data_IF_360121682945
#
_entry.id   IF_360121682945
#
_cell.length_a   1.000
_cell.length_b   1.000
_cell.length_c   1.000
_cell.angle_alpha   90.00
_cell.angle_beta   90.00
_cell.angle_gamma   90.00
#
_symmetry.space_group_name_H-M   'P 1'
#
loop_
_entity.id
_entity.type
_entity.pdbx_description
1 polymer ?
#
# COMPACT_ATOMS: atom_id res chain seq x y z
N UNK A 1 -16.78 19.74 32.83
CA UNK A 1 -16.57 20.92 32.30
C UNK A 1 -15.80 20.95 31.03
N UNK A 2 -16.30 20.95 29.65
CA UNK A 2 -16.42 20.51 28.56
C UNK A 2 -15.60 19.08 28.18
N UNK A 3 -16.04 18.03 27.55
CA UNK A 3 -15.78 17.05 26.31
C UNK A 3 -15.32 17.71 25.11
N UNK A 4 -14.04 17.78 24.61
CA UNK A 4 -14.03 18.08 23.21
C UNK A 4 -14.01 17.28 21.69
N UNK A 5 -14.81 17.01 21.17
CA UNK A 5 -15.35 16.35 20.44
C UNK A 5 -13.74 15.84 19.42
N UNK A 6 -14.15 14.79 19.52
CA UNK A 6 -12.79 14.26 18.37
C UNK A 6 -13.34 13.90 17.09
N UNK A 7 -12.65 15.17 16.30
CA UNK A 7 -13.26 15.00 15.21
C UNK A 7 -11.58 14.79 14.13
N UNK A 8 -11.41 13.35 13.60
CA UNK A 8 -11.03 13.46 12.28
C UNK A 8 -9.69 13.79 12.20
N UNK A 9 -9.05 12.78 12.79
CA UNK A 9 -7.78 12.39 12.09
C UNK A 9 -7.91 10.83 11.61
N UNK A 10 -6.86 10.32 10.70
CA UNK A 10 -6.92 8.96 9.94
C UNK A 10 -5.65 8.92 10.88
N UNK A 11 -5.93 7.32 11.89
CA UNK A 11 -4.80 6.83 12.58
C UNK A 11 -5.13 5.35 10.89
N UNK A 12 -4.24 4.35 11.05
CA UNK A 12 -4.12 3.14 10.39
C UNK A 12 -5.03 2.42 11.59
N UNK A 13 -5.50 2.93 12.67
CA UNK A 13 -6.86 1.82 12.94
C UNK A 13 -8.19 2.13 12.14
N UNK A 14 -7.70 0.94 11.72
CA UNK A 14 -9.14 0.22 10.68
C UNK A 14 -10.05 0.67 12.05
N UNK A 15 -10.77 1.89 11.19
CA UNK A 15 -11.94 2.31 11.25
C UNK A 15 -12.66 1.26 12.02
N UNK A 16 -13.25 0.91 13.05
CA UNK A 16 -13.59 -0.48 13.88
C UNK A 16 -14.81 -0.70 13.38
N UNK A 17 -14.84 -1.43 12.37
CA UNK A 17 -15.28 -3.20 12.27
C UNK A 17 -14.18 -3.29 13.33
N UNK A 18 -14.96 -4.61 13.73
CA UNK A 18 -14.41 -5.48 14.68
C UNK A 18 -13.83 -6.75 13.82
N UNK A 19 -12.62 -6.49 13.10
CA UNK A 19 -11.85 -7.68 13.56
C UNK A 19 -11.57 -8.05 14.34
N UNK A 20 -12.43 -8.91 14.89
CA UNK A 20 -11.58 -9.79 16.04
C UNK A 20 -10.25 -10.78 15.78
N UNK A 21 -9.57 -9.74 15.98
CA UNK A 21 -8.02 -11.05 16.03
C UNK A 21 -7.76 -12.01 16.49
N UNK A 22 -8.86 -13.11 17.08
CA UNK A 22 -8.82 -14.02 17.74
C UNK A 22 -8.36 -15.02 15.83
N UNK A 23 -7.24 -15.43 15.86
CA UNK A 23 -7.01 -17.28 15.34
C UNK A 23 -8.28 -17.83 16.80
N UNK A 24 -8.33 -19.04 16.32
CA UNK A 24 -9.98 -19.29 16.39
C UNK A 24 -10.67 -20.08 17.39
N UNK A 25 -11.22 -19.72 18.10
CA UNK A 25 -12.35 -20.44 18.71
C UNK A 25 -13.66 -20.81 18.15
N UNK A 26 -13.87 -19.91 17.21
CA UNK A 26 -15.29 -20.19 16.84
C UNK A 26 -15.11 -19.67 15.14
N UNK A 27 -15.42 -20.39 14.15
CA UNK A 27 -15.71 -20.23 13.08
C UNK A 27 -16.05 -21.79 12.37
N UNK A 28 -16.90 -21.69 11.89
CA UNK A 28 -17.86 -23.29 10.46
C UNK A 28 -16.68 -23.25 9.66
N UNK A 29 -17.90 -24.07 8.86
CA UNK A 29 -17.00 -25.07 8.01
C UNK A 29 -16.93 -24.58 6.51
N UNK A 30 -17.04 -23.59 6.11
CA UNK A 30 -16.96 -22.39 5.54
C UNK A 30 -15.62 -21.35 5.18
N UNK A 31 -14.69 -21.17 6.50
CA UNK A 31 -13.00 -21.24 6.29
C UNK A 31 -12.17 -21.28 5.68
N UNK A 32 -11.78 -20.64 4.13
CA UNK A 32 -10.76 -20.32 3.83
C UNK A 32 -11.05 -20.76 2.23
N UNK A 33 -11.76 -20.44 1.69
CA UNK A 33 -12.29 -20.14 0.53
C UNK A 33 -13.60 -18.97 0.67
N UNK A 34 -14.15 -18.66 -1.43
CA UNK A 34 -14.54 -17.42 -1.35
C UNK A 34 -16.60 -18.65 -1.37
N UNK A 35 -17.62 -17.92 -1.03
CA UNK A 35 -19.03 -18.23 -0.48
C UNK A 35 -20.00 -17.80 -1.55
N UNK A 36 -20.45 -19.04 -1.97
CA UNK A 36 -21.78 -18.59 -2.70
C UNK A 36 -22.79 -18.63 -1.77
N UNK A 37 -23.42 -17.81 -2.23
CA UNK A 37 -24.85 -17.47 -1.24
C UNK A 37 -25.70 -17.53 -2.53
N UNK A 38 -26.76 -18.05 -2.05
CA UNK A 38 -28.39 -18.49 -2.87
C UNK A 38 -27.86 -19.25 -4.14
N UNK A 39 -27.02 -19.78 -4.21
CA UNK A 39 -26.44 -20.67 -5.65
C UNK A 39 -26.25 -19.50 -6.44
N UNK A 40 -25.95 -18.33 -6.23
CA UNK A 40 -25.82 -17.48 -7.65
C UNK A 40 -24.89 -16.08 -7.30
N UNK A 41 -24.64 -15.69 -5.67
CA UNK A 41 -23.71 -14.54 -5.58
C UNK A 41 -22.88 -15.33 -4.97
N UNK A 42 -21.37 -14.63 -5.37
CA UNK A 42 -20.43 -14.78 -5.00
C UNK A 42 -19.68 -13.70 -4.12
N UNK A 43 -19.44 -14.34 -2.84
CA UNK A 43 -18.51 -13.37 -1.61
C UNK A 43 -17.45 -13.98 -1.22
N UNK A 44 -17.35 -13.20 -0.05
CA UNK A 44 -16.40 -13.62 0.81
C UNK A 44 -16.68 -13.73 2.62
N UNK A 45 -16.13 -14.53 3.05
CA UNK A 45 -16.25 -14.92 4.54
C UNK A 45 -16.37 -13.30 5.28
N UNK A 46 -15.23 -12.90 5.41
CA UNK A 46 -15.16 -10.75 5.43
C UNK A 46 -16.72 -10.27 4.85
N UNK A 47 -17.01 -10.50 3.84
CA UNK A 47 -18.11 -9.82 3.64
C UNK A 47 -19.22 -10.54 4.27
N UNK A 48 -19.14 -11.53 4.47
CA UNK A 48 -20.76 -12.11 5.71
C UNK A 48 -20.41 -11.55 6.96
N UNK A 49 -19.23 -11.66 7.13
CA UNK A 49 -19.35 -10.97 8.91
C UNK A 49 -19.98 -9.71 8.95
N UNK A 50 -19.99 -8.75 8.14
CA UNK A 50 -20.32 -7.12 7.75
C UNK A 50 -21.85 -7.71 7.52
N UNK A 51 -21.93 -8.02 6.33
CA UNK A 51 -23.79 -8.35 5.86
C UNK A 51 -24.11 -10.00 4.83
N UNK A 52 -24.20 -10.76 6.62
CA UNK A 52 -25.08 -11.63 6.10
C UNK A 52 -26.28 -11.70 5.89
N UNK A 53 -26.71 -12.19 4.61
CA UNK A 53 -28.41 -11.94 4.64
C UNK A 53 -29.38 -13.25 5.65
N UNK A 54 -30.13 -12.55 6.38
CA UNK A 54 -30.85 -14.02 6.87
C UNK A 54 -31.40 -14.83 6.12
N UNK A 55 -31.13 -16.05 6.59
CA UNK A 55 -31.67 -17.45 5.68
C UNK A 55 -30.95 -17.68 4.28
N UNK A 56 -29.84 -16.98 4.08
CA UNK A 56 -28.93 -17.43 3.15
C UNK A 56 -28.30 -18.76 3.20
N UNK A 57 -28.61 -19.27 2.28
CA UNK A 57 -27.86 -20.97 1.79
C UNK A 57 -26.64 -20.49 1.46
N UNK A 58 -25.50 -20.79 2.22
CA UNK A 58 -24.29 -20.54 2.15
C UNK A 58 -23.65 -22.07 1.67
N UNK A 59 -22.99 -22.18 0.31
CA UNK A 59 -22.02 -23.22 -0.33
C UNK A 59 -20.55 -22.76 -0.51
N UNK A 60 -19.47 -23.32 -0.14
CA UNK A 60 -18.16 -23.14 -0.62
C UNK A 60 -18.18 -22.85 -2.23
N UNK A 61 -17.42 -21.77 -2.70
CA UNK A 61 -17.41 -21.76 -4.38
C UNK A 61 -16.60 -22.95 -4.84
N UNK A 62 -15.51 -23.53 -4.20
CA UNK A 62 -14.67 -24.46 -5.02
C UNK A 62 -15.80 -26.16 -5.54
N UNK A 63 -17.19 -26.16 -5.32
CA UNK A 63 -17.79 -27.12 -5.48
C UNK A 63 -18.73 -26.66 -6.84
N UNK A 64 -18.53 -25.34 -7.09
CA UNK A 64 -19.85 -24.54 -8.51
C UNK A 64 -18.65 -24.60 -10.10
N UNK A 65 -17.38 -24.00 -9.21
CA UNK A 65 -16.54 -23.22 -10.17
C UNK A 65 -15.49 -24.69 -10.64
N UNK A 66 -15.35 -25.79 -10.26
CA UNK A 66 -14.17 -26.64 -10.07
C UNK A 66 -13.38 -26.74 -9.49
N UNK A 67 -12.49 -27.33 -9.80
CA UNK A 67 -10.99 -27.25 -9.01
C UNK A 67 -10.16 -26.40 -9.98
N UNK A 68 -10.86 -24.80 -9.28
CA UNK A 68 -9.98 -23.45 -9.63
C UNK A 68 -8.55 -23.25 -9.38
N UNK A 69 -7.95 -24.04 -9.03
CA UNK A 69 -6.05 -23.88 -9.55
C UNK A 69 -6.08 -24.14 -10.24
N UNK A 70 -5.62 -23.17 -11.42
CA UNK A 70 -5.16 -22.91 -12.78
C UNK A 70 -3.78 -22.98 -12.54
N UNK A 71 -2.77 -23.33 -13.05
CA UNK A 71 -0.95 -23.33 -12.51
C UNK A 71 -1.11 -22.31 -14.42
N UNK A 72 -0.66 -20.49 -13.61
CA UNK A 72 -1.10 -19.78 -14.38
C UNK A 72 0.05 -19.82 -15.87
N UNK A 73 1.08 -20.89 -15.31
CA UNK A 73 1.99 -21.14 -16.34
C UNK A 73 1.06 -21.95 -17.57
N UNK A 74 0.04 -22.62 -17.27
CA UNK A 74 -0.80 -22.97 -18.34
C UNK A 74 -2.21 -22.06 -19.29
N UNK A 75 -1.96 -21.43 -18.26
CA UNK A 75 -3.06 -19.61 -19.20
C UNK A 75 -1.86 -19.11 -19.83
N UNK A 76 -0.60 -19.19 -19.50
CA UNK A 76 0.44 -18.30 -20.20
C UNK A 76 0.86 -19.04 -21.94
N UNK A 77 0.58 -20.19 -21.86
CA UNK A 77 1.65 -21.09 -22.86
C UNK A 77 0.72 -21.67 -23.75
N UNK A 78 -0.98 -21.95 -23.83
CA UNK A 78 -2.06 -22.02 -24.87
C UNK A 78 -2.58 -20.39 -25.50
N UNK A 79 -2.53 -20.37 -26.57
CA UNK A 79 -3.30 -19.05 -26.89
C UNK A 79 -4.62 -18.49 -26.65
N UNK A 80 -4.86 -18.86 -25.21
CA UNK A 80 -6.02 -18.41 -24.81
C UNK A 80 -6.20 -18.91 -23.40
N UNK A 81 -6.50 -18.33 -22.33
CA UNK A 81 -7.59 -17.33 -22.16
C UNK A 81 -7.07 -15.85 -21.62
N UNK A 82 -7.56 -15.15 -21.96
CA UNK A 82 -7.09 -13.15 -21.67
C UNK A 82 -7.53 -13.39 -20.12
N UNK A 83 -7.83 -14.01 -19.24
CA UNK A 83 -9.13 -13.21 -18.37
C UNK A 83 -8.77 -14.40 -17.47
N UNK A 84 -7.87 -13.70 -16.03
CA UNK A 84 -8.06 -13.63 -14.47
C UNK A 84 -8.66 -13.41 -13.97
N UNK A 85 -9.37 -14.05 -12.99
CA UNK A 85 -10.25 -13.30 -11.88
C UNK A 85 -9.93 -13.67 -10.56
N UNK A 86 -9.73 -12.82 -9.73
CA UNK A 86 -8.92 -13.04 -8.46
C UNK A 86 -10.28 -12.47 -7.51
N UNK A 87 -10.96 -13.17 -6.61
CA UNK A 87 -11.29 -13.10 -6.05
C UNK A 87 -10.98 -12.72 -4.37
N UNK A 88 -11.43 -11.66 -3.75
CA UNK A 88 -10.58 -11.37 -2.21
C UNK A 88 -9.24 -10.74 -2.32
N UNK A 89 -9.02 -10.32 -4.03
CA UNK A 89 -7.72 -9.49 -3.98
C UNK A 89 -6.75 -10.50 -3.06
N UNK A 90 -6.28 -9.63 -2.46
CA UNK A 90 -4.86 -9.94 -1.37
C UNK A 90 -5.38 -9.44 0.19
N UNK A 91 -6.71 -9.96 0.01
CA UNK A 91 -7.22 -9.13 1.66
C UNK A 91 -7.50 -7.93 1.88
N UNK A 92 -7.85 -7.54 3.09
CA UNK A 92 -8.05 -6.28 3.49
C UNK A 92 -6.96 -5.49 4.31
N UNK A 93 -5.72 -5.97 4.56
CA UNK A 93 -4.83 -5.24 5.21
C UNK A 93 -3.94 -4.84 3.93
N UNK A 94 -2.98 -3.47 4.49
CA UNK A 94 -2.60 -2.66 3.52
C UNK A 94 -0.97 -3.10 2.74
N UNK A 95 -0.83 -3.70 3.99
CA UNK A 95 1.08 -4.77 3.48
C UNK A 95 0.49 -6.14 2.81
N UNK A 96 -0.68 -6.42 2.67
CA UNK A 96 -0.78 -7.97 1.81
C UNK A 96 -1.18 -7.50 0.38
N UNK A 97 -1.92 -6.23 0.61
CA UNK A 97 -2.30 -5.52 -0.57
C UNK A 97 -1.13 -5.22 -1.28
N UNK A 98 -0.04 -4.57 -1.12
CA UNK A 98 1.22 -4.23 -1.60
C UNK A 98 2.21 -5.61 -2.12
N UNK A 99 2.04 -6.32 -1.70
CA UNK A 99 2.82 -7.53 -1.78
C UNK A 99 2.27 -8.19 -2.69
N UNK A 100 1.06 -8.53 -2.74
CA UNK A 100 0.09 -9.13 -3.56
C UNK A 100 -0.01 -8.44 -5.27
N UNK A 101 -0.25 -7.38 -4.88
CA UNK A 101 0.00 -6.61 -6.26
C UNK A 101 1.17 -6.41 -7.09
N UNK A 102 2.23 -6.84 -5.70
CA UNK A 102 3.17 -7.12 -6.72
C UNK A 102 3.33 -8.30 -7.84
N UNK A 103 2.65 -9.34 -6.82
CA UNK A 103 2.72 -10.60 -7.59
C UNK A 103 1.74 -10.51 -9.13
N UNK A 104 0.81 -9.65 -9.29
CA UNK A 104 0.02 -9.19 -9.90
C UNK A 104 0.26 -8.30 -10.88
N UNK A 105 1.43 -7.97 -11.13
CA UNK A 105 2.22 -6.68 -11.49
C UNK A 105 3.65 -7.78 -12.40
N UNK A 106 3.90 -9.04 -11.51
CA UNK A 106 5.33 -9.69 -12.09
C UNK A 106 4.35 -10.14 -13.22
N UNK A 107 2.97 -11.56 -13.14
CA UNK A 107 2.27 -11.90 -13.78
C UNK A 107 1.79 -10.84 -15.37
N UNK A 108 1.62 -9.77 -15.00
CA UNK A 108 1.63 -8.71 -16.16
C UNK A 108 2.59 -8.69 -17.07
N UNK A 109 3.72 -8.47 -16.54
CA UNK A 109 4.93 -8.21 -17.27
C UNK A 109 5.61 -10.01 -18.12
N UNK A 110 5.51 -11.17 -17.38
CA UNK A 110 5.44 -12.11 -17.89
C UNK A 110 4.24 -12.61 -19.10
N UNK A 111 2.97 -12.13 -18.34
CA UNK A 111 1.79 -11.90 -19.65
C UNK A 111 1.25 -11.27 -20.02
N UNK A 112 2.18 -10.09 -21.24
CA UNK A 112 1.01 -9.03 -21.31
C UNK A 112 -0.43 -9.05 -21.87
N UNK A 113 -0.56 -10.10 -22.26
CA UNK A 113 -1.95 -10.07 -22.94
C UNK A 113 -3.15 -10.60 -21.67
N UNK A 114 -2.41 -11.06 -20.67
CA UNK A 114 -3.63 -11.38 -19.43
C UNK A 114 -4.24 -10.29 -18.81
N UNK A 115 -5.36 -9.81 -18.92
CA UNK A 115 -6.31 -8.90 -18.37
C UNK A 115 -6.91 -9.37 -16.63
N UNK A 116 -6.48 -8.66 -16.27
CA UNK A 116 -6.60 -9.15 -14.70
C UNK A 116 -7.93 -8.62 -13.77
N UNK A 117 -8.49 -9.14 -13.63
CA UNK A 117 -9.72 -8.75 -13.02
C UNK A 117 -10.12 -9.29 -11.44
N UNK A 118 -9.99 -7.83 -10.30
CA UNK A 118 -9.82 -8.16 -8.83
C UNK A 118 -11.32 -7.86 -8.20
N UNK A 119 -11.81 -9.17 -7.43
CA UNK A 119 -13.33 -8.93 -6.90
C UNK A 119 -12.59 -8.07 -5.40
N UNK A 120 -12.98 -7.79 -4.52
CA UNK A 120 -12.69 -6.48 -3.35
C UNK A 120 -14.27 -7.12 -2.46
N UNK A 121 -13.76 -6.96 -1.19
CA UNK A 121 -14.92 -6.51 -0.02
C UNK A 121 -15.39 -4.86 -0.15
N UNK A 122 -16.65 -4.44 -0.25
CA UNK A 122 -16.54 -2.98 -0.07
C UNK A 122 -16.27 -2.28 0.85
N UNK A 123 -16.28 -3.05 2.10
CA UNK A 123 -15.68 -2.27 3.39
C UNK A 123 -14.46 -2.24 3.51
N UNK A 124 -14.13 -2.28 2.38
CA UNK A 124 -12.61 -1.37 2.68
C UNK A 124 -12.00 -0.31 1.44
N UNK A 125 -12.84 0.72 1.62
CA UNK A 125 -13.05 1.73 0.67
C UNK A 125 -11.76 2.49 0.16
N UNK A 126 -10.71 2.79 1.10
CA UNK A 126 -9.45 2.99 1.00
C UNK A 126 -8.50 1.84 0.29
N UNK A 127 -8.56 0.80 0.50
CA UNK A 127 -8.03 -0.12 0.03
C UNK A 127 -8.59 -0.21 -1.88
N UNK A 128 -9.60 0.25 -1.92
CA UNK A 128 -10.44 -0.49 -3.80
C UNK A 128 -10.00 1.10 -4.33
N UNK A 129 -10.03 2.50 -3.71
CA UNK A 129 -9.20 3.67 -4.29
C UNK A 129 -7.68 3.33 -4.49
N UNK A 130 -7.22 1.97 -3.61
CA UNK A 130 -5.74 2.01 -4.17
C UNK A 130 -5.80 1.43 -5.50
N UNK A 131 -6.65 -0.06 -5.40
CA UNK A 131 -6.54 -0.68 -6.40
C UNK A 131 -7.31 -0.44 -8.08
N UNK A 132 -7.73 0.62 -8.11
CA UNK A 132 -8.69 1.17 -9.03
C UNK A 132 -7.92 2.33 -9.66
N UNK A 133 -6.50 2.55 -9.35
CA UNK A 133 -5.82 3.53 -9.86
C UNK A 133 -4.80 2.58 -10.49
N UNK A 134 -4.57 1.32 -10.34
CA UNK A 134 -3.55 0.60 -10.52
C UNK A 134 -3.76 0.29 -12.47
N UNK A 135 -2.62 0.62 -13.41
CA UNK A 135 -2.91 0.67 -14.48
C UNK A 135 -2.88 -1.18 -15.00
N UNK A 136 -2.65 -1.36 -14.53
CA UNK A 136 -2.39 -2.81 -15.05
C UNK A 136 -3.12 -3.89 -14.63
N UNK A 137 -4.38 -3.26 -13.69
CA UNK A 137 -5.56 -4.20 -13.90
C UNK A 137 -7.00 -3.73 -14.67
N UNK A 138 -7.31 -4.74 -14.96
CA UNK A 138 -8.55 -4.39 -16.34
C UNK A 138 -9.66 -4.13 -15.87
N UNK A 139 -10.10 -4.52 -14.04
CA UNK A 139 -11.04 -4.34 -13.62
C UNK A 139 -10.56 -4.57 -12.13
N UNK A 140 -11.93 -3.79 -11.42
CA UNK A 140 -11.91 -3.71 -10.07
C UNK A 140 -13.03 -3.73 -9.69
N UNK A 141 -13.46 -4.62 -9.20
CA UNK A 141 -15.24 -5.08 -8.65
C UNK A 141 -15.51 -5.19 -7.15
N UNK A 142 -16.91 -4.55 -6.42
CA UNK A 142 -16.69 -4.90 -5.54
C UNK A 142 -17.59 -6.15 -5.13
N UNK A 143 -17.97 -7.06 -4.22
CA UNK A 143 -18.21 -8.23 -3.79
C UNK A 143 -19.74 -7.74 -2.94
N UNK A 144 -21.19 -8.68 -3.00
CA UNK A 144 -20.79 -9.36 -3.47
C UNK A 144 -21.50 -9.42 -5.42
N UNK A 145 -20.64 -10.72 -6.28
CA UNK A 145 -21.09 -10.15 -7.65
C UNK A 145 -21.97 -11.59 -7.97
N UNK A 146 -22.32 -11.83 -9.31
CA UNK A 146 -22.70 -12.77 -9.66
C UNK A 146 -21.70 -13.79 -10.11
N UNK A 147 -22.19 -15.22 -10.18
CA UNK A 147 -21.67 -16.37 -10.84
C UNK A 147 -21.10 -16.16 -12.73
N UNK A 148 -21.72 -15.07 -13.18
CA UNK A 148 -21.79 -14.89 -14.60
C UNK A 148 -20.62 -14.09 -14.79
N UNK A 149 -19.79 -13.25 -13.93
CA UNK A 149 -18.77 -12.14 -13.31
C UNK A 149 -17.45 -13.57 -13.74
N UNK A 150 -17.28 -14.55 -13.93
CA UNK A 150 -16.47 -15.03 -13.81
C UNK A 150 -16.51 -16.17 -15.00
N UNK A 151 -17.43 -15.89 -16.06
CA UNK A 151 -17.87 -16.90 -17.57
C UNK A 151 -16.49 -16.65 -18.46
N UNK A 152 -15.93 -17.39 -18.84
CA UNK A 152 -14.99 -17.83 -19.76
C UNK A 152 -13.19 -17.54 -19.20
N UNK A 153 -13.12 -17.32 -17.96
CA UNK A 153 -12.13 -16.88 -17.83
C UNK A 153 -11.38 -17.84 -16.37
N UNK A 154 -10.73 -17.61 -16.03
CA UNK A 154 -10.00 -18.39 -14.72
C UNK A 154 -10.35 -18.04 -13.56
N UNK A 155 -10.64 -18.72 -12.64
CA UNK A 155 -10.72 -17.85 -11.04
C UNK A 155 -9.71 -18.40 -10.30
N UNK A 156 -8.87 -17.76 -9.31
CA UNK A 156 -8.40 -17.92 -8.05
C UNK A 156 -8.76 -17.15 -7.34
N UNK A 157 -9.05 -17.77 -6.19
CA UNK A 157 -10.11 -17.60 -4.59
C UNK A 157 -8.68 -17.38 -3.87
N UNK A 158 -8.89 -15.98 -3.35
CA UNK A 158 -8.02 -15.97 -2.06
C UNK A 158 -8.41 -15.61 -1.31
N UNK A 159 -9.92 -16.11 -0.98
CA UNK A 159 -10.56 -15.33 0.26
C UNK A 159 -9.60 -16.15 1.55
N UNK A 160 -9.44 -15.83 2.63
CA UNK A 160 -9.30 -16.18 3.74
C UNK A 160 -7.21 -16.67 3.76
N UNK A 161 -6.68 -16.27 2.89
CA UNK A 161 -5.63 -16.70 2.65
C UNK A 161 -5.05 -16.76 3.84
N UNK A 162 -4.80 -15.79 4.69
CA UNK A 162 -4.28 -16.03 5.89
C UNK A 162 -4.38 -17.30 6.74
N UNK A 163 -5.47 -17.96 6.91
CA UNK A 163 -5.79 -18.83 7.85
C UNK A 163 -5.11 -20.50 6.88
N UNK A 164 -4.81 -20.41 5.50
CA UNK A 164 -3.70 -21.27 4.42
C UNK A 164 -2.18 -21.73 5.12
N UNK A 165 -2.54 -22.93 5.90
CA UNK A 165 -0.72 -22.96 6.33
C UNK A 165 0.83 -22.83 5.82
N UNK A 166 0.11 -22.32 4.32
CA UNK A 166 1.66 -22.13 3.49
C UNK A 166 1.57 -20.98 3.46
N UNK A 167 0.72 -19.72 3.94
CA UNK A 167 0.81 -18.51 4.42
C UNK A 167 1.62 -17.85 5.48
N UNK A 168 1.60 -18.85 6.32
CA UNK A 168 2.42 -18.69 7.83
C UNK A 168 3.85 -19.29 7.49
N UNK A 169 3.96 -19.82 6.47
CA UNK A 169 5.74 -20.79 6.65
C UNK A 169 6.32 -20.44 4.70
N UNK A 170 5.80 -19.64 3.73
CA UNK A 170 6.13 -19.14 3.15
C UNK A 170 6.73 -17.83 3.20
N UNK A 171 7.85 -16.79 2.40
CA UNK A 171 7.73 -15.43 2.38
C UNK A 171 6.36 -15.14 1.70
N UNK A 172 5.79 -14.39 2.50
CA UNK A 172 4.53 -13.58 1.61
C UNK A 172 4.54 -13.55 -0.06
N UNK A 173 5.44 -12.73 -0.71
CA UNK A 173 5.12 -12.85 -2.14
C UNK A 173 5.72 -14.00 -2.79
N UNK A 174 6.16 -15.31 -2.09
CA UNK A 174 6.43 -16.41 -2.79
C UNK A 174 5.21 -17.24 -2.86
N UNK A 175 3.83 -16.83 -1.48
CA UNK A 175 2.88 -17.34 -1.53
C UNK A 175 1.83 -17.07 -1.99
N UNK A 176 1.43 -15.73 -2.74
CA UNK A 176 1.21 -15.11 -3.85
C UNK A 176 1.26 -15.55 -4.38
N UNK A 177 2.71 -15.82 -5.26
CA UNK A 177 2.96 -16.37 -6.82
C UNK A 177 2.63 -17.79 -6.72
N UNK A 178 2.74 -18.35 -6.15
CA UNK A 178 2.21 -19.77 -5.89
C UNK A 178 0.94 -20.27 -5.91
N UNK A 179 0.23 -19.41 -4.93
CA UNK A 179 -1.42 -19.25 -5.10
C UNK A 179 -2.04 -18.83 -6.19
N UNK A 180 -1.19 -17.65 -7.31
CA UNK A 180 -1.60 -17.67 -8.86
C UNK A 180 -0.86 -18.24 -9.87
N UNK A 181 -0.26 -19.70 -9.06
CA UNK A 181 0.60 -20.57 -10.11
C UNK A 181 1.44 -20.53 -10.60
N UNK A 182 2.33 -19.23 -10.18
CA UNK A 182 3.86 -19.20 -10.87
C UNK A 182 4.75 -20.22 -9.60
N UNK A 183 5.76 -20.88 -10.27
CA UNK A 183 6.72 -21.01 -8.81
C UNK A 183 7.84 -19.87 -8.87
N UNK A 184 7.83 -19.91 -7.38
CA UNK A 184 8.42 -18.57 -7.16
C UNK A 184 10.30 -19.00 -7.70
N UNK A 185 10.10 -19.93 -7.51
CA UNK A 185 12.16 -20.14 -7.82
C UNK A 185 12.12 -19.58 -9.54
N UNK A 186 11.17 -19.49 -10.35
CA UNK A 186 11.30 -19.12 -11.51
C UNK A 186 11.22 -17.89 -11.65
N UNK A 187 10.91 -16.50 -10.40
CA UNK A 187 11.28 -15.36 -10.66
C UNK A 187 12.36 -15.09 -9.95
N UNK A 188 12.93 -13.99 -11.14
CA UNK A 188 14.96 -13.18 -9.95
C UNK A 188 13.78 -12.29 -8.77
N UNK A 189 14.59 -12.76 -7.69
CA UNK A 189 14.77 -12.10 -6.08
C UNK A 189 14.42 -10.56 -6.58
N UNK A 190 14.58 -10.13 -7.31
CA UNK A 190 14.84 -8.60 -7.74
C UNK A 190 13.88 -8.25 -8.30
N UNK A 191 12.53 -8.74 -8.77
CA UNK A 191 11.43 -8.94 -9.34
C UNK A 191 10.22 -8.72 -7.84
N UNK A 192 10.96 -9.44 -7.35
CA UNK A 192 9.86 -9.72 -5.88
C UNK A 192 10.00 -8.34 -5.18
N UNK A 193 10.41 -7.29 -5.14
CA UNK A 193 10.12 -6.07 -4.80
C UNK A 193 8.83 -5.59 -5.11
N UNK A 194 8.47 -4.52 -4.40
CA UNK A 194 7.05 -3.88 -4.73
C UNK A 194 6.86 -2.93 -5.44
N UNK A 195 7.66 -2.66 -6.68
CA UNK A 195 8.52 -1.74 -7.26
C UNK A 195 7.15 -1.03 -8.17
N UNK A 196 5.98 -1.87 -8.50
CA UNK A 196 4.90 -1.20 -9.14
C UNK A 196 4.53 0.24 -8.15
N UNK A 197 4.83 -0.04 -6.98
CA UNK A 197 4.39 1.58 -5.99
C UNK A 197 5.45 2.99 -6.91
N UNK A 198 6.70 2.86 -7.65
CA UNK A 198 7.15 3.88 -8.21
C UNK A 198 6.43 4.21 -9.33
N UNK A 199 5.26 3.37 -9.87
CA UNK A 199 4.22 4.17 -11.27
C UNK A 199 3.36 4.75 -10.95
N UNK A 200 3.05 4.60 -9.18
CA UNK A 200 1.94 5.58 -9.15
C UNK A 200 2.10 7.29 -8.94
N UNK A 201 1.33 8.15 -9.11
CA UNK A 201 1.03 9.29 -8.59
C UNK A 201 0.59 9.80 -7.13
N UNK A 202 1.68 10.11 -6.39
CA UNK A 202 1.29 10.65 -4.98
C UNK A 202 1.22 12.00 -5.03
N UNK A 203 0.39 12.69 -4.08
CA UNK A 203 0.24 13.99 -3.77
C UNK A 203 1.12 14.39 -3.42
N UNK A 204 1.24 16.03 -3.71
CA UNK A 204 2.42 16.32 -3.05
C UNK A 204 2.22 16.94 -1.51
N UNK A 205 3.43 16.42 -0.85
CA UNK A 205 3.08 16.89 0.67
C UNK A 205 3.26 18.46 0.82
N UNK A 206 2.82 18.62 1.92
CA UNK A 206 3.19 20.19 2.22
C UNK A 206 4.71 20.59 2.87
N UNK A 207 5.24 21.66 2.78
CA UNK A 207 6.82 21.74 2.59
C UNK A 207 7.27 21.22 4.29
N UNK A 208 7.86 20.49 4.23
CA UNK A 208 9.42 19.98 5.02
C UNK A 208 10.20 20.21 4.76
N UNK A 209 11.20 19.79 6.10
CA UNK A 209 12.58 19.85 5.60
C UNK A 209 13.03 17.66 5.83
N UNK A 210 14.20 17.52 5.65
CA UNK A 210 14.27 16.28 5.16
C UNK A 210 14.30 15.64 6.73
N UNK A 211 13.52 14.46 6.33
CA UNK A 211 13.01 13.37 7.58
C UNK A 211 13.48 12.48 7.60
N UNK A 212 13.65 11.56 8.84
CA UNK A 212 13.28 10.23 8.61
C UNK A 212 12.08 9.99 9.29
N UNK A 213 11.58 8.84 9.02
CA UNK A 213 9.89 8.50 8.77
C UNK A 213 9.78 7.31 10.57
N UNK A 214 9.70 7.62 11.02
CA UNK A 214 9.02 6.57 12.33
C UNK A 214 8.07 6.02 12.21
N UNK A 215 7.77 4.92 12.00
CA UNK A 215 6.36 4.03 11.60
C UNK A 215 6.19 2.95 12.97
N UNK A 216 5.89 3.09 13.84
CA UNK A 216 5.95 2.70 15.37
C UNK A 216 4.85 1.58 15.33
N UNK A 217 3.71 2.11 15.48
CA UNK A 217 2.38 1.34 15.29
C UNK A 217 1.99 0.24 14.15
N UNK A 218 1.80 -0.87 14.42
CA UNK A 218 1.22 -2.10 13.31
C UNK A 218 -0.39 -2.18 13.48
N UNK A 219 -1.34 -2.79 12.92
CA UNK A 219 -2.58 -3.02 12.48
C UNK A 219 -3.13 -3.56 14.41
N UNK A 220 -1.99 -4.40 14.54
CA UNK A 220 -2.39 -5.37 16.16
C UNK A 220 -1.09 -4.64 17.18
N UNK A 221 -1.33 -5.02 18.63
CA UNK A 221 -0.37 -3.86 19.58
C UNK A 221 0.73 -5.47 19.56
N UNK A 222 0.17 -6.45 19.47
CA UNK A 222 1.60 -7.69 19.77
C UNK A 222 2.42 -7.22 18.17
N UNK A 223 2.66 -6.67 17.24
CA UNK A 223 3.25 -6.08 16.11
C UNK A 223 3.88 -4.92 16.05
N UNK A 224 3.43 -3.95 17.07
CA UNK A 224 4.00 -2.77 17.64
C UNK A 224 4.69 -2.58 18.48
N UNK A 225 5.59 -1.44 17.75
CA UNK A 225 6.97 -0.64 19.22
C UNK A 225 6.43 -0.20 20.45
N UNK A 226 6.30 -0.57 21.57
CA UNK A 226 5.81 -0.38 23.15
C UNK A 226 5.89 1.29 23.18
N UNK A 227 4.72 2.40 23.13
CA UNK A 227 5.15 3.62 23.51
C UNK A 227 6.23 3.97 24.36
N UNK A 228 6.12 3.57 25.58
CA UNK A 228 7.37 3.39 26.47
C UNK A 228 8.68 3.29 26.26
N UNK A 229 9.42 2.50 24.86
CA UNK A 229 10.34 2.34 24.26
C UNK A 229 10.84 3.35 23.27
N UNK A 230 9.66 3.92 22.73
CA UNK A 230 9.76 5.34 21.35
C UNK A 230 10.65 6.23 21.69
N UNK A 231 10.97 6.59 22.49
CA UNK A 231 11.86 7.37 22.48
C UNK A 231 12.89 7.49 22.48
N UNK A 232 13.87 6.08 22.63
CA UNK A 232 15.07 5.80 22.80
C UNK A 232 15.37 5.39 21.86
N UNK A 233 14.50 4.70 20.82
CA UNK A 233 14.34 4.39 19.42
C UNK A 233 14.72 6.27 18.25
N UNK A 234 13.92 6.59 18.79
CA UNK A 234 13.94 8.01 17.80
C UNK A 234 15.34 9.04 18.80
N UNK A 235 15.67 8.69 19.34
CA UNK A 235 17.08 9.55 20.12
C UNK A 235 18.28 8.44 19.42
N UNK A 236 18.06 7.56 19.73
CA UNK A 236 19.07 6.58 18.81
C UNK A 236 19.29 7.22 17.09
N UNK A 237 18.42 7.39 16.46
CA UNK A 237 17.98 8.09 15.13
C UNK A 237 18.74 9.25 15.21
N UNK A 238 18.30 9.80 16.57
CA UNK A 238 18.65 11.82 16.00
C UNK A 238 20.25 11.85 16.15
N UNK A 239 20.84 10.86 16.77
CA UNK A 239 22.35 10.72 17.41
C UNK A 239 23.14 10.85 15.56
N UNK A 240 22.40 9.98 14.66
CA UNK A 240 23.36 9.68 13.48
C UNK A 240 22.60 10.36 12.43
N UNK A 241 21.27 11.58 12.51
CA UNK A 241 20.61 11.99 11.71
C UNK A 241 20.21 13.25 11.98
N UNK A 242 20.90 14.45 11.26
CA UNK A 242 20.87 15.80 11.47
C UNK A 242 19.66 16.75 11.04
N UNK A 243 18.86 15.79 10.76
CA UNK A 243 17.59 16.87 10.44
C UNK A 243 16.36 15.90 11.18
N UNK A 244 15.03 16.55 11.50
CA UNK A 244 14.27 16.04 12.05
C UNK A 244 13.63 14.38 11.67
N UNK A 245 12.75 14.43 12.99
CA UNK A 245 12.31 12.87 12.91
C UNK A 245 10.67 13.05 12.83
N UNK A 246 10.20 12.83 12.05
CA UNK A 246 8.50 12.70 11.44
C UNK A 246 8.17 11.30 12.12
N UNK A 247 6.64 10.89 12.43
CA UNK A 247 6.20 9.98 12.37
C UNK A 247 4.97 9.60 12.77
N UNK A 248 4.05 8.88 13.25
CA UNK A 248 2.73 8.39 13.24
C UNK A 248 2.26 8.17 14.76
N UNK A 249 1.98 8.89 15.43
CA UNK A 249 1.86 8.65 16.81
C UNK A 249 2.49 9.51 17.41
N UNK A 250 2.11 9.63 18.70
CA UNK A 250 2.72 10.38 19.96
C UNK A 250 4.18 10.05 20.30
N UNK A 251 5.48 10.73 20.19
CA UNK A 251 6.70 10.38 20.97
C UNK A 251 7.34 11.73 21.82
N UNK A 252 7.50 11.81 23.09
CA UNK A 252 8.07 12.86 23.96
C UNK A 252 9.80 12.91 23.64
N UNK A 253 9.86 13.21 22.56
CA UNK A 253 11.05 14.18 22.03
C UNK A 253 11.15 15.41 21.23
N UNK A 254 12.29 16.12 21.38
CA UNK A 254 12.53 17.65 20.98
C UNK A 254 12.71 17.42 19.45
N UNK A 255 13.08 16.77 19.42
CA UNK A 255 13.82 16.29 17.19
C UNK A 255 12.40 15.70 16.75
N UNK A 256 11.29 15.05 17.26
CA UNK A 256 10.29 14.61 16.98
C UNK A 256 9.11 15.51 16.96
N UNK A 257 8.25 15.21 15.24
CA UNK A 257 6.70 15.66 14.97
C UNK A 257 6.14 14.44 14.75
N UNK A 258 4.59 14.28 15.43
CA UNK A 258 3.90 13.78 14.62
C UNK A 258 3.13 13.99 13.67
N UNK A 259 3.28 13.41 12.62
CA UNK A 259 2.34 13.85 11.49
C UNK A 259 1.16 13.25 11.23
N UNK A 260 0.76 11.93 11.96
CA UNK A 260 -0.63 11.65 11.77
C UNK A 260 -1.75 12.92 11.38
N UNK A 261 -1.98 13.92 12.10
CA UNK A 261 -2.54 14.91 11.17
C UNK A 261 -2.86 15.55 10.02
N UNK A 262 -1.45 14.78 9.36
CA UNK A 262 -1.16 15.58 8.64
C UNK A 262 -1.21 14.26 7.20
N UNK A 263 -1.60 13.14 7.59
CA UNK A 263 -2.15 12.24 6.91
C UNK A 263 -3.43 11.29 7.10
N UNK A 264 -4.31 12.37 6.39
CA UNK A 264 -6.00 11.54 6.85
C UNK A 264 -6.01 10.65 6.05
N UNK A 265 -5.12 9.99 5.11
CA UNK A 265 -5.74 8.86 4.20
C UNK A 265 -4.36 7.69 3.75
N UNK A 266 -5.01 6.71 3.02
CA UNK A 266 -4.13 5.78 2.74
C UNK A 266 -3.39 6.78 1.35
N UNK A 267 -3.24 7.86 0.62
CA UNK A 267 -2.38 8.21 -0.48
C UNK A 267 -1.55 8.98 0.23
N UNK A 268 -1.84 9.86 1.34
CA UNK A 268 -0.38 10.91 1.87
C UNK A 268 0.19 10.05 3.01
N UNK A 269 -0.31 8.61 3.20
CA UNK A 269 0.44 7.90 4.08
C UNK A 269 1.70 7.08 3.54
N UNK A 270 0.92 6.80 1.77
CA UNK A 270 2.14 6.34 0.57
C UNK A 270 2.60 7.78 0.38
N UNK A 271 2.78 8.94 -0.01
CA UNK A 271 3.21 10.39 0.05
C UNK A 271 4.93 10.31 0.88
N UNK A 272 3.92 10.44 2.43
CA UNK A 272 4.87 10.25 3.37
C UNK A 272 6.12 9.34 3.35
N UNK A 273 5.69 8.41 3.45
CA UNK A 273 6.59 7.05 2.99
C UNK A 273 7.90 7.34 1.39
N UNK A 274 6.99 7.76 0.68
CA UNK A 274 7.84 7.65 -0.44
C UNK A 274 8.86 9.19 0.09
N UNK A 275 8.27 10.32 0.17
CA UNK A 275 9.41 11.70 0.93
C UNK A 275 10.46 11.35 1.73
N UNK A 276 10.34 10.51 2.50
CA UNK A 276 10.94 9.92 3.29
C UNK A 276 12.77 9.84 3.02
N UNK A 277 13.59 10.03 3.92
CA UNK A 277 14.81 9.70 3.24
C UNK A 277 15.73 8.47 4.12
N UNK A 278 14.34 8.09 5.15
CA UNK A 278 14.75 6.90 5.48
C UNK A 278 13.52 6.37 6.57
N UNK A 279 13.46 5.21 6.80
CA UNK A 279 12.03 4.58 7.40
C UNK A 279 12.65 3.85 8.65
N UNK A 280 12.46 3.91 9.85
CA UNK A 280 12.58 3.36 10.94
C UNK A 280 11.13 2.49 11.39
N UNK A 281 10.64 1.25 11.51
CA UNK A 281 9.49 0.43 11.80
C UNK A 281 9.65 -0.42 12.14
N UNK A 282 8.20 -1.14 12.62
CA UNK A 282 8.03 -1.98 12.81
C UNK A 282 7.02 -3.25 11.43
N UNK A 283 7.23 -4.48 11.86
CA UNK A 283 6.22 -5.46 11.05
C UNK A 283 5.09 -4.45 10.62
N UNK A 284 4.99 -4.09 9.85
CA UNK A 284 3.55 -3.50 9.32
C UNK A 284 3.79 -2.99 7.56
N UNK A 285 2.77 -2.07 7.12
CA UNK A 285 2.83 -1.93 5.81
C UNK A 285 3.76 -0.86 5.31
N UNK A 286 4.13 -0.04 5.91
CA UNK A 286 4.93 0.49 6.02
C UNK A 286 6.40 0.06 5.70
N UNK A 287 6.97 -1.01 5.69
CA UNK A 287 7.99 -2.09 5.54
C UNK A 287 7.74 -2.19 4.22
N UNK A 288 6.86 -2.53 3.57
CA UNK A 288 6.33 -2.78 2.35
C UNK A 288 6.49 -1.54 1.44
N UNK A 289 6.07 -0.46 1.60
CA UNK A 289 5.72 0.48 0.85
C UNK A 289 7.13 0.85 0.99
N UNK A 290 8.05 1.40 1.88
CA UNK A 290 9.05 1.65 1.96
C UNK A 290 10.47 1.13 0.96
N UNK A 291 10.06 -0.32 0.96
CA UNK A 291 10.71 -1.28 -0.14
C UNK A 291 10.56 -0.88 -1.21
N UNK A 292 9.05 -0.65 -2.04
CA UNK A 292 8.80 -0.10 -3.58
C UNK A 292 8.69 1.26 -3.55
N UNK A 293 9.41 2.23 -2.71
CA UNK A 293 9.95 3.35 -3.08
C UNK A 293 11.27 3.51 -2.52
N UNK A 294 11.70 2.34 -2.74
CA UNK A 294 13.28 2.06 -2.45
C UNK A 294 13.89 2.89 -1.24
N UNK A 295 13.61 2.92 0.00
CA UNK A 295 13.74 3.45 0.77
C UNK A 295 14.72 2.92 1.65
N UNK A 296 15.93 3.12 2.57
CA UNK A 296 16.31 2.95 3.28
C UNK A 296 15.58 2.64 4.51
N UNK A 297 15.18 1.36 4.92
CA UNK A 297 14.63 1.13 5.83
C UNK A 297 15.43 0.09 7.11
N UNK A 298 15.18 0.17 8.66
CA UNK A 298 15.14 -0.14 9.44
C UNK A 298 13.38 -0.74 10.01
N UNK A 299 13.96 -2.63 10.52
CA UNK A 299 12.49 -2.90 10.06
C UNK A 299 12.58 -3.98 11.66
N UNK A 300 11.85 -3.60 12.91
CA UNK A 300 11.91 -4.58 13.76
C UNK A 300 10.48 -5.86 13.80
N UNK A 301 11.20 -6.84 13.69
CA UNK A 301 10.57 -8.52 13.87
C UNK A 301 10.27 -9.08 15.02
N UNK A 302 8.84 -9.01 15.92
CA UNK A 302 8.71 -9.73 17.48
C UNK A 302 8.11 -10.89 17.18
N UNK A 303 7.10 -11.05 16.43
CA UNK A 303 6.26 -12.17 16.12
C UNK A 303 6.26 -13.51 14.77
N UNK A 304 6.82 -12.32 13.94
CA UNK A 304 6.81 -13.19 12.66
C UNK A 304 8.58 -12.85 12.07
N UNK A 305 9.10 -13.78 11.65
CA UNK A 305 10.37 -14.19 11.36
C UNK A 305 10.63 -12.51 10.18
N UNK A 306 11.48 -11.99 9.86
CA UNK A 306 11.81 -10.97 9.09
C UNK A 306 11.89 -11.81 7.56
N UNK A 307 12.42 -13.15 7.57
CA UNK A 307 12.30 -13.90 6.28
C UNK A 307 11.18 -14.44 5.72
N UNK A 308 9.94 -14.05 6.10
CA UNK A 308 8.39 -14.10 5.94
C UNK A 308 7.97 -13.14 5.74
N UNK A 309 8.74 -11.66 5.51
CA UNK A 309 8.20 -10.38 5.18
C UNK A 309 8.82 -9.63 4.21
N UNK A 310 10.60 -9.57 4.62
CA UNK A 310 11.25 -8.66 3.92
C UNK A 310 12.29 -9.44 3.41
N UNK A 311 12.60 -10.73 3.02
CA UNK A 311 13.65 -11.56 2.65
C UNK A 311 14.08 -10.65 1.56
N UNK A 312 13.30 -10.42 0.47
CA UNK A 312 13.71 -9.75 -0.83
C UNK A 312 13.78 -8.50 -1.26
N UNK A 313 13.46 -7.50 -0.04
CA UNK A 313 13.88 -5.93 -0.10
C UNK A 313 15.19 -5.94 0.15
N UNK A 314 15.69 -5.10 -0.94
CA UNK A 314 17.44 -5.03 -0.79
C UNK A 314 17.33 -4.11 0.39
N UNK A 315 16.61 -2.52 0.28
CA UNK A 315 16.61 -1.24 1.16
C UNK A 315 16.46 -1.66 2.86
N UNK A 316 16.44 -3.18 2.92
CA UNK A 316 15.53 -3.10 4.53
C UNK A 316 16.31 -3.92 5.03
N UNK A 317 16.81 -3.93 6.45
CA UNK A 317 17.73 -4.29 7.18
C UNK A 317 16.44 -4.19 8.15
N UNK A 318 16.75 -5.83 8.83
CA UNK A 318 15.87 -6.35 9.69
C UNK A 318 16.48 -6.67 11.10
N UNK A 319 15.99 -6.36 12.18
CA UNK A 319 16.07 -6.75 13.54
C UNK A 319 15.38 -7.98 13.81
N UNK A 320 15.63 -9.22 13.87
CA UNK A 320 14.50 -10.08 14.23
C UNK A 320 14.78 -10.22 15.83
N UNK A 321 13.55 -10.03 16.55
CA UNK A 321 13.56 -10.13 17.85
C UNK A 321 12.46 -11.39 18.58
N UNK A 322 12.12 -11.79 17.18
CA UNK A 322 11.29 -13.37 17.44
C UNK A 322 11.15 -14.09 18.20
N UNK A 323 10.69 -13.89 19.66
CA UNK A 323 10.71 -14.50 21.03
C UNK A 323 9.63 -16.16 20.39
N UNK A 324 10.37 -17.05 21.01
CA UNK A 324 9.70 -18.53 20.34
C UNK A 324 8.07 -18.76 20.74
N UNK A 325 7.98 -18.67 22.36
CA UNK A 325 6.32 -17.94 22.41
C UNK A 325 5.72 -17.21 21.43
N UNK A 326 5.80 -16.05 20.78
CA UNK A 326 4.88 -15.33 19.74
C UNK A 326 5.75 -15.65 18.72
N UNK A 327 6.41 -16.37 18.38
CA UNK A 327 6.70 -16.56 16.59
C UNK A 327 5.43 -17.55 16.14
N UNK A 328 4.94 -16.51 14.89
CA UNK A 328 3.87 -17.45 14.25
C UNK A 328 2.95 -16.54 14.71
N UNK A 329 2.67 -15.73 15.36
CA UNK A 329 1.35 -14.79 15.35
C UNK A 329 1.35 -13.31 15.23
N UNK A 330 0.12 -13.60 14.12
CA UNK A 330 0.02 -12.34 13.66
C UNK A 330 -0.55 -11.04 14.43
N UNK A 331 -1.95 -11.80 15.23
CA UNK A 331 -2.40 -11.17 16.70
C UNK A 331 -2.61 -11.51 17.83
N UNK A 332 -2.68 -11.11 18.99
CA UNK A 332 -2.98 -11.17 20.10
C UNK A 332 -3.40 -10.11 20.96
N UNK A 333 -3.92 -10.32 21.62
CA UNK A 333 -4.64 -9.14 22.70
C UNK A 333 -4.54 -10.23 24.20
N UNK A 334 -4.01 -11.02 24.44
CA UNK A 334 -3.28 -11.78 25.72
C UNK A 334 -2.80 -10.48 26.29
N UNK A 335 -3.09 -10.69 27.63
CA UNK A 335 -2.31 -9.84 28.73
C UNK A 335 -1.16 -10.26 28.77
N UNK A 336 -0.87 -11.88 28.37
CA UNK A 336 0.60 -12.16 29.11
C UNK A 336 1.32 -12.51 27.89
N UNK A 337 1.04 -12.68 26.88
CA UNK A 337 1.29 -12.32 25.58
C UNK A 337 2.15 -11.09 25.55
N UNK A 338 1.42 -9.41 25.43
CA UNK A 338 1.56 -8.19 25.74
C UNK A 338 2.51 -7.91 26.30
N UNK A 339 2.62 -8.49 27.49
CA UNK A 339 3.64 -8.20 28.79
C UNK A 339 4.97 -9.20 28.34
N UNK A 340 4.51 -10.16 27.77
CA UNK A 340 6.04 -10.81 27.31
C UNK A 340 6.73 -10.10 26.17
N UNK A 341 6.10 -9.59 25.28
CA UNK A 341 6.66 -8.87 23.95
C UNK A 341 7.11 -7.25 24.61
N UNK A 342 6.36 -6.66 25.68
CA UNK A 342 7.09 -5.50 25.95
C UNK A 342 8.40 -5.35 27.25
N UNK A 343 8.41 -7.26 27.91
CA UNK A 343 10.16 -7.19 28.03
C UNK A 343 10.81 -7.91 27.36
N UNK A 344 10.80 -8.17 26.27
CA UNK A 344 11.40 -8.50 25.18
C UNK A 344 12.17 -7.17 24.35
N UNK A 345 10.99 -6.12 24.76
CA UNK A 345 11.74 -4.63 24.07
C UNK A 345 12.41 -3.94 25.40
N UNK A 346 11.99 -4.27 26.36
CA UNK A 346 12.87 -3.77 27.56
C UNK A 346 14.36 -4.18 27.53
N UNK A 347 14.00 -5.86 27.26
CA UNK A 347 15.46 -6.19 27.21
C UNK A 347 16.31 -5.78 26.16
N UNK A 348 16.27 -5.38 25.13
CA UNK A 348 16.23 -4.88 23.85
C UNK A 348 16.76 -3.71 24.09
N UNK A 349 15.96 -2.38 24.36
CA UNK A 349 16.36 -1.57 24.75
C UNK A 349 17.61 -1.80 25.91
N UNK A 350 17.24 -1.97 26.98
CA UNK A 350 18.51 -2.03 28.31
C UNK A 350 19.53 -2.67 27.77
N UNK A 351 19.62 -3.52 26.97
CA UNK A 351 20.74 -4.22 26.63
C UNK A 351 21.81 -2.53 25.55
N UNK A 352 21.20 -1.80 24.74
CA UNK A 352 21.61 -0.61 24.49
C UNK A 352 22.09 -1.36 23.10
N UNK A 353 21.13 -2.10 22.40
CA UNK A 353 20.96 -3.29 21.37
C UNK A 353 20.31 -2.20 19.90
N UNK A 354 18.89 -1.26 20.29
CA UNK A 354 18.54 -0.62 19.99
C UNK A 354 19.53 0.64 19.16
N UNK A 355 20.43 1.19 20.29
CA UNK A 355 21.60 2.01 19.87
C UNK A 355 22.00 1.83 18.37
N UNK A 356 22.85 0.79 19.15
CA UNK A 356 23.68 -0.13 18.27
C UNK A 356 23.49 -0.23 16.93
N UNK A 357 21.90 -1.24 16.33
CA UNK A 357 21.55 -1.66 15.83
C UNK A 357 20.96 -0.04 15.01
N UNK A 358 20.31 1.02 15.11
CA UNK A 358 20.55 2.12 14.69
C UNK A 358 21.63 2.58 13.69
N UNK A 359 23.05 2.72 14.90
CA UNK A 359 24.19 3.25 14.54
C UNK A 359 24.82 2.13 13.15
N UNK A 360 24.75 1.02 13.03
CA UNK A 360 25.16 0.10 12.44
C UNK A 360 24.46 0.31 10.68
N UNK A 361 23.01 0.67 10.87
CA UNK A 361 22.39 0.74 10.01
C UNK A 361 22.85 2.31 9.17
N UNK A 362 22.45 3.14 9.90
CA UNK A 362 23.28 4.54 9.77
C UNK A 362 24.79 4.41 8.95
N UNK A 363 25.64 3.47 9.57
CA UNK A 363 27.20 3.20 9.40
C UNK A 363 27.19 2.67 7.94
N UNK A 364 26.27 1.44 7.71
CA UNK A 364 26.19 0.60 6.60
C UNK A 364 25.23 0.34 5.60
N UNK A 365 23.99 0.50 5.80
CA UNK A 365 22.71 0.63 4.86
C UNK A 365 22.75 1.73 4.17
N UNK A 366 22.49 3.23 5.38
CA UNK A 366 22.80 4.48 4.64
C UNK A 366 23.27 5.06 4.59
N UNK A 367 24.60 4.64 3.78
CA UNK A 367 25.89 5.39 3.75
C UNK A 367 25.92 5.01 2.03
N UNK A 368 25.66 3.24 2.39
CA UNK A 368 25.64 2.69 0.76
C UNK A 368 24.79 3.25 -0.34
N UNK A 369 23.52 3.44 0.16
CA UNK A 369 22.48 4.13 -0.48
C UNK A 369 22.32 5.65 -0.93
N UNK A 370 22.93 6.41 0.30
CA UNK A 370 23.05 7.90 -0.30
C UNK A 370 24.25 8.01 -1.66
N UNK A 371 25.51 7.09 -1.39
CA UNK A 371 26.56 6.85 -2.49
C UNK A 371 25.77 6.46 -3.90
N UNK A 372 25.16 5.73 -3.58
CA UNK A 372 23.79 4.84 -5.03
C UNK A 372 23.21 6.24 -5.52
N UNK A 373 22.48 6.77 -4.76
CA UNK A 373 21.59 7.84 -4.74
C UNK A 373 22.49 9.28 -5.86
N UNK A 374 23.51 9.48 -5.11
CA UNK A 374 24.41 10.26 -5.84
C UNK A 374 24.87 10.33 -7.22
N UNK A 375 24.63 9.06 -7.65
CA UNK A 375 25.63 8.21 -8.68
C UNK A 375 23.95 8.45 -9.56
N UNK A 376 22.67 7.70 -8.98
CA UNK A 376 21.33 7.53 -9.98
C UNK A 376 21.13 9.31 -10.20
N UNK A 377 21.10 10.71 -9.45
CA UNK A 377 21.10 11.43 -9.77
C UNK A 377 21.44 12.15 -10.49
N UNK A 378 22.69 11.95 -10.75
CA UNK A 378 23.65 12.22 -11.91
C UNK A 378 23.20 11.79 -13.49
N UNK A 379 22.71 10.22 -12.97
CA UNK A 379 22.08 9.61 -14.57
C UNK A 379 21.23 10.60 -14.97
N UNK A 380 19.86 10.70 -14.40
CA UNK A 380 18.92 11.16 -14.11
C UNK A 380 18.98 12.71 -14.74
N UNK A 381 19.73 13.51 -14.23
CA UNK A 381 19.59 15.33 -14.40
C UNK A 381 20.28 15.07 -16.18
N UNK A 382 21.35 14.00 -16.55
CA UNK A 382 22.24 14.34 -17.87
C UNK A 382 20.85 14.04 -18.46
N UNK A 383 20.15 12.91 -18.44
CA UNK A 383 18.59 12.34 -19.49
C UNK A 383 17.76 13.23 -19.54
N UNK A 384 18.01 14.08 -18.26
CA UNK A 384 16.46 15.58 -18.42
C UNK A 384 17.28 16.43 -19.54
N UNK A 385 18.54 16.80 -19.07
CA UNK A 385 19.23 17.92 -20.23
C UNK A 385 19.10 17.41 -21.63
N UNK A 386 19.45 16.10 -21.92
CA UNK A 386 19.37 15.52 -23.07
C UNK A 386 17.96 15.71 -23.62
N UNK A 387 16.87 15.47 -23.24
CA UNK A 387 15.93 14.97 -23.42
C UNK A 387 14.35 16.73 -23.47
N UNK A 388 15.23 17.68 -23.25
CA UNK A 388 15.18 19.14 -23.69
C UNK A 388 15.35 19.38 -25.12
N UNK A 389 14.31 20.07 -26.09
CA UNK A 389 13.78 20.43 -27.27
C UNK A 389 14.80 21.68 -27.06
N UNK A 390 15.88 21.20 -28.39
CA UNK A 390 16.80 22.35 -29.34
C UNK A 390 15.65 23.27 -29.68
N UNK A 391 15.72 24.30 -28.90
CA UNK A 391 14.76 25.27 -29.23
C UNK A 391 15.68 26.13 -30.90
N UNK A 392 15.52 25.98 -31.86
CA UNK A 392 15.97 26.28 -33.17
C UNK A 392 15.58 28.02 -32.85
N UNK A 393 16.59 28.88 -32.81
CA UNK A 393 16.34 30.34 -32.72
C UNK A 393 15.52 30.65 -34.45
N UNK A 394 14.79 31.30 -34.12
CA UNK A 394 14.11 31.35 -35.92
C UNK A 394 14.91 32.90 -36.05
N UNK A 395 15.74 33.18 -37.09
CA UNK A 395 16.35 34.00 -38.49
C UNK A 395 15.73 34.95 -38.58
N UNK A 396 16.62 36.36 -38.41
CA UNK A 396 15.96 37.33 -38.65
C UNK A 396 15.26 37.33 -40.24
N UNK A 397 14.09 38.20 -40.23
CA UNK A 397 13.91 38.94 -41.12
C UNK A 397 13.16 40.21 -40.82
N UNK A 398 13.99 41.05 -41.73
CA UNK A 398 13.83 42.45 -42.30
C UNK A 398 12.45 43.08 -42.57
N UNK A 399 12.15 44.57 -41.97
CA UNK A 399 10.77 45.24 -42.23
C UNK A 399 11.59 46.58 -42.47
N UNK A 400 11.72 47.28 -43.07
CA UNK A 400 11.86 48.88 -44.03
C UNK A 400 10.54 49.47 -44.01
N UNK A 401 10.87 50.78 -43.81
CA UNK A 401 10.23 52.03 -44.17
C UNK A 401 8.19 51.76 -43.73
N UNK A 402 8.47 52.90 -42.15
CA UNK A 402 8.27 54.35 -42.94
C UNK A 402 6.46 54.76 -43.14
N UNK A 403 5.85 55.78 -42.25
CA UNK A 403 5.38 57.04 -42.89
C UNK A 403 3.53 56.21 -43.12
N UNK A 404 2.44 56.82 -42.03
CA UNK A 404 2.27 58.37 -42.38
C UNK A 404 1.26 58.74 -40.99
N UNK A 405 0.72 59.88 -40.80
CA UNK A 405 0.10 60.66 -40.12
C UNK A 405 -1.04 61.23 -40.18
N UNK A 406 -2.30 60.98 -39.11
CA UNK A 406 -3.26 62.37 -38.87
C UNK A 406 -4.65 61.96 -38.84
N UNK A 407 -5.83 62.64 -38.03
CA UNK A 407 -6.89 62.69 -38.13
C UNK A 407 -7.73 62.25 -38.89
N UNK A 408 -9.32 62.14 -38.20
CA UNK A 408 -10.33 63.29 -38.26
C UNK A 408 -11.35 62.16 -37.36
N UNK A 409 -12.29 62.70 -36.09
CA UNK A 409 -13.59 63.32 -35.61
C UNK A 409 -14.72 63.15 -36.23
N UNK A 410 -15.55 62.61 -35.11
CA UNK A 410 -16.87 62.44 -34.98
C UNK A 410 -17.93 61.43 -35.87
N UNK A 411 -19.02 60.91 -35.51
CA UNK A 411 -19.72 61.31 -34.75
C UNK A 411 -20.89 60.78 -34.22
N UNK A 412 -21.34 60.84 -33.35
CA UNK A 412 -23.39 60.83 -32.56
C UNK A 412 -24.03 59.25 -33.45
N UNK A 413 -24.59 58.74 -32.45
CA UNK A 413 -26.19 58.54 -32.48
C UNK A 413 -26.76 57.36 -32.04
N UNK A 414 -27.18 56.85 -31.20
CA UNK A 414 -27.90 55.92 -30.58
C UNK A 414 -29.09 55.54 -30.77
N UNK A 415 -29.68 53.84 -30.13
CA UNK A 415 -31.12 53.37 -29.79
C UNK A 415 -30.86 52.55 -29.06
N UNK A 416 -31.92 52.24 -27.91
CA UNK A 416 -32.24 51.28 -27.19
C UNK A 416 -33.79 51.24 -27.21
N UNK A 417 -34.53 49.92 -26.45
CA UNK A 417 -34.60 49.02 -27.05
C UNK A 417 -36.57 49.24 -27.30
N UNK A 418 -37.18 47.53 -26.98
CA UNK A 418 -37.75 47.32 -26.08
C UNK A 418 -38.26 45.61 -26.20
N UNK A 419 -38.54 45.07 -24.66
CA UNK A 419 -38.89 43.83 -24.14
C UNK A 419 -38.28 42.36 -24.89
N UNK A 420 -38.74 41.57 -24.02
CA UNK A 420 -39.34 41.31 -22.66
C UNK A 420 -39.59 39.97 -22.19
N UNK A 421 -39.21 40.15 -20.68
CA UNK A 421 -39.90 38.43 -19.99
C UNK A 421 -41.21 37.49 -20.30
N UNK A 422 -41.01 36.94 -20.43
CA UNK A 422 -40.92 35.67 -18.89
C UNK A 422 -41.87 33.75 -19.34
N UNK A 423 -41.08 33.22 -18.43
CA UNK A 423 -41.70 32.02 -18.26
C UNK A 423 -42.94 31.33 -17.89
N UNK A 424 -43.32 29.86 -17.66
CA UNK A 424 -44.13 29.62 -17.27
C UNK A 424 -45.03 28.15 -18.14
N UNK A 425 -44.59 27.31 -17.52
CA UNK A 425 -45.22 25.87 -17.54
C UNK A 425 -46.86 26.10 -16.12
N UNK A 426 -47.91 25.54 -15.97
CA UNK A 426 -48.08 24.33 -16.80
C UNK A 426 -48.97 23.10 -17.19
N UNK A 427 -49.62 22.35 -17.73
CA UNK A 427 -50.60 21.28 -17.28
C UNK A 427 -50.03 20.09 -17.60
#
# INVERSE_FOLDING_TARGET
MEEADDRGSFHPRGRGGRASGQAPSRRGPLSGAAVLVNGHWVTTPFCLEHASPPGARLAPIGGTLGPTLVRVEEVGRAGAPRDLHIINAMGVAVGDSIVGLQALHILKRRYPGLRLHVYRSPYTPELNGLYRRIPFLATVAELPVTLDAFSGGHVVDLADFMFRPAFARLPMIDYFLTALGLDPVSVDPSDKNPDWLSELRHPVLPPHPDYVLFCPNASTPLRSIPSRVRREIVEAVCRNWRGIVLGFGPVEHSSYRDVSPLSPNLETYLAWLCDARAVVSTDTSAVHIAAGFRRPTLAYFVSIRPSLRSAYYPTVSSVDLVHEALNGRHSSDDAGQLALLARCWDDYIGSGMAARDVDEWFGSGYGAYTASKATFGMMTQTLAQEAAPRVDRPGVCRRAEDTLRVSSRHGSGGRKPPGGEGPGSPA
#
